data_IF_123791342585
#
_entry.id   IF_123791342585
#
_cell.length_a   1.000
_cell.length_b   1.000
_cell.length_c   1.000
_cell.angle_alpha   90.00
_cell.angle_beta   90.00
_cell.angle_gamma   90.00
#
_symmetry.space_group_name_H-M   'P 1'
#
loop_
_entity.id
_entity.type
_entity.pdbx_description
1 polymer ?
#
# COMPACT_ATOMS: atom_id res chain seq x y z
N UNK A 1 -21.37 55.53 -22.12
CA UNK A 1 -21.42 56.29 -20.57
C UNK A 1 -20.34 55.84 -19.57
N UNK A 2 -19.37 56.30 -19.60
CA UNK A 2 -18.29 55.30 -18.60
C UNK A 2 -18.65 56.15 -17.03
N UNK A 3 -18.96 55.38 -16.31
CA UNK A 3 -19.00 55.41 -14.78
C UNK A 3 -17.59 54.97 -14.06
N UNK A 4 -16.85 56.82 -14.08
CA UNK A 4 -15.62 56.90 -12.56
C UNK A 4 -15.74 56.05 -11.62
N UNK A 5 -15.80 54.86 -10.99
CA UNK A 5 -15.95 54.85 -9.80
C UNK A 5 -14.73 55.05 -8.99
N UNK A 6 -14.86 56.00 -7.94
CA UNK A 6 -13.60 56.73 -6.83
C UNK A 6 -13.36 56.06 -6.28
N UNK A 7 -11.91 55.58 -5.84
CA UNK A 7 -11.33 55.09 -4.42
C UNK A 7 -10.75 55.83 -3.55
N UNK A 8 -11.46 56.16 -2.70
CA UNK A 8 -11.44 56.66 -1.52
C UNK A 8 -10.00 56.47 -1.07
N UNK A 9 -8.89 56.34 -0.86
CA UNK A 9 -8.03 56.73 -0.16
C UNK A 9 -8.27 57.05 1.85
N UNK A 10 -7.90 56.03 2.45
CA UNK A 10 -8.47 56.52 3.61
C UNK A 10 -7.36 55.25 4.70
N UNK A 11 -6.87 55.69 5.39
CA UNK A 11 -6.50 54.67 6.67
C UNK A 11 -5.40 54.06 6.57
N UNK A 12 -4.28 54.71 6.66
CA UNK A 12 -2.58 54.67 7.26
C UNK A 12 -3.28 54.10 8.51
N UNK A 13 -3.40 52.72 8.91
CA UNK A 13 -3.37 52.00 10.59
C UNK A 13 -1.78 51.28 10.39
N UNK A 14 -0.76 52.01 11.09
CA UNK A 14 0.09 51.25 11.66
C UNK A 14 -0.11 50.42 12.52
N UNK A 15 -0.22 49.06 12.37
CA UNK A 15 -0.35 48.20 13.15
C UNK A 15 0.78 47.78 14.03
N UNK A 16 1.60 47.97 14.71
CA UNK A 16 2.68 47.38 15.56
C UNK A 16 2.41 45.93 15.52
N UNK A 17 2.69 44.64 14.64
CA UNK A 17 2.93 43.37 14.67
C UNK A 17 3.88 43.30 15.76
N UNK A 18 3.24 42.69 17.01
CA UNK A 18 4.61 42.41 17.91
C UNK A 18 5.28 40.84 17.45
N UNK A 19 6.56 41.45 17.36
CA UNK A 19 7.57 40.07 16.64
C UNK A 19 7.57 39.34 17.97
N UNK A 20 6.31 38.38 18.45
CA UNK A 20 6.32 37.19 19.42
C UNK A 20 6.25 36.18 18.84
N UNK A 21 7.07 35.51 19.04
CA UNK A 21 7.60 33.62 18.62
C UNK A 21 6.64 33.23 17.66
N UNK A 22 7.55 32.94 16.72
CA UNK A 22 7.64 31.91 15.82
C UNK A 22 8.04 30.63 16.49
N UNK A 23 7.76 30.10 17.30
CA UNK A 23 7.71 29.12 17.59
C UNK A 23 7.75 27.93 16.70
N UNK A 24 8.63 27.83 15.78
CA UNK A 24 8.83 27.31 14.78
C UNK A 24 8.80 25.16 15.31
N UNK A 25 7.66 25.19 15.14
CA UNK A 25 6.83 23.82 15.48
C UNK A 25 7.82 22.99 14.16
N UNK A 26 8.60 22.59 14.47
CA UNK A 26 9.28 21.67 13.06
C UNK A 26 8.81 20.28 13.88
N UNK A 27 7.81 19.81 14.24
CA UNK A 27 7.58 18.72 14.31
C UNK A 27 7.22 18.12 12.92
N UNK A 28 8.30 18.15 12.31
CA UNK A 28 8.93 17.22 11.50
C UNK A 28 8.65 15.48 11.65
N UNK A 29 7.45 15.15 11.13
CA UNK A 29 7.51 13.49 11.34
C UNK A 29 8.60 12.94 10.91
N UNK A 30 9.79 12.85 11.36
CA UNK A 30 11.44 11.67 11.59
C UNK A 30 10.62 11.09 12.34
N UNK A 31 9.79 10.29 12.16
CA UNK A 31 9.85 8.40 12.24
C UNK A 31 10.44 8.25 11.29
N UNK A 32 11.63 7.78 11.15
CA UNK A 32 12.29 7.14 10.50
C UNK A 32 12.17 5.56 11.02
N UNK A 33 11.00 5.45 12.27
CA UNK A 33 10.27 4.38 12.45
C UNK A 33 9.38 3.27 11.65
N UNK A 34 9.10 4.65 10.60
CA UNK A 34 7.86 3.57 9.66
C UNK A 34 8.64 2.92 8.44
N UNK A 35 9.86 2.75 8.36
CA UNK A 35 10.80 1.89 7.23
C UNK A 35 11.18 0.77 7.70
N UNK A 36 11.47 0.86 9.05
CA UNK A 36 11.64 -0.93 9.42
C UNK A 36 10.55 -1.65 9.64
N UNK A 37 10.46 -2.49 8.35
CA UNK A 37 9.71 -3.60 8.53
C UNK A 37 10.51 -4.25 10.01
N UNK A 38 9.83 -4.34 10.80
CA UNK A 38 9.68 -5.37 12.12
C UNK A 38 10.52 -7.10 11.46
N UNK A 39 11.47 -6.97 12.00
CA UNK A 39 12.07 -8.09 11.87
C UNK A 39 11.47 -9.49 11.72
N UNK A 40 10.44 -9.28 13.04
CA UNK A 40 9.88 -10.03 13.59
C UNK A 40 8.14 -10.59 12.85
N UNK A 41 8.08 -9.58 11.79
CA UNK A 41 7.22 -10.41 11.10
C UNK A 41 7.37 -11.15 9.77
N UNK A 42 8.58 -11.60 9.65
CA UNK A 42 8.87 -13.19 9.29
C UNK A 42 7.54 -13.94 9.24
N UNK A 43 7.00 -13.63 10.27
CA UNK A 43 6.23 -14.60 11.05
C UNK A 43 4.77 -13.93 10.75
N UNK A 44 4.28 -12.92 10.15
CA UNK A 44 3.36 -12.12 10.80
C UNK A 44 2.92 -13.21 8.74
N UNK A 45 1.87 -13.81 8.71
CA UNK A 45 1.78 -15.03 7.62
C UNK A 45 1.27 -13.80 6.49
N UNK A 46 1.97 -13.81 5.88
CA UNK A 46 1.69 -13.25 4.29
C UNK A 46 0.22 -13.99 3.68
N UNK A 47 -0.29 -13.00 3.12
CA UNK A 47 -1.43 -13.15 2.40
C UNK A 47 -1.46 -14.22 1.55
N UNK A 48 -2.57 -15.43 1.11
CA UNK A 48 -2.28 -15.67 -0.59
C UNK A 48 -1.78 -15.29 -1.71
N UNK A 49 -2.35 -13.81 -1.77
CA UNK A 49 -2.02 -13.33 -3.30
C UNK A 49 -0.49 -12.69 -3.00
N UNK A 50 0.02 -12.39 -2.09
CA UNK A 50 1.32 -12.24 -1.47
C UNK A 50 2.40 -13.61 -2.08
N UNK A 51 1.63 -14.69 -1.50
CA UNK A 51 2.56 -15.96 -1.59
C UNK A 51 2.46 -16.25 -3.30
N UNK A 52 0.90 -16.52 -3.51
CA UNK A 52 1.03 -16.51 -4.72
C UNK A 52 1.89 -15.43 -5.99
N UNK A 53 1.67 -14.12 -5.64
CA UNK A 53 2.88 -13.62 -6.70
C UNK A 53 4.51 -14.18 -6.14
N UNK A 54 5.06 -14.12 -5.08
CA UNK A 54 6.44 -14.51 -4.66
C UNK A 54 6.90 -15.50 -5.03
N UNK A 55 5.87 -16.90 -4.83
CA UNK A 55 6.50 -18.14 -5.37
C UNK A 55 6.37 -18.50 -6.96
N UNK A 56 5.18 -18.15 -7.34
CA UNK A 56 4.69 -18.87 -8.92
C UNK A 56 5.56 -17.88 -9.81
N UNK A 57 5.81 -16.98 -9.67
CA UNK A 57 6.86 -15.75 -10.71
C UNK A 57 8.40 -16.43 -10.93
N UNK A 58 8.62 -17.22 -9.99
CA UNK A 58 9.63 -17.80 -10.11
C UNK A 58 10.32 -18.38 -11.10
N UNK A 59 9.34 -19.55 -11.86
CA UNK A 59 9.52 -20.73 -12.58
C UNK A 59 9.51 -20.35 -14.01
N UNK A 60 7.43 -19.42 -14.09
CA UNK A 60 7.03 -19.13 -15.54
C UNK A 60 5.88 -18.10 -14.96
N UNK A 61 5.45 -17.51 -16.51
CA UNK A 61 4.55 -16.59 -15.82
C UNK A 61 3.16 -16.88 -15.45
N UNK A 62 2.78 -16.60 -13.94
CA UNK A 62 1.67 -16.45 -13.91
C UNK A 62 0.21 -16.53 -14.37
N UNK A 63 -0.62 -17.76 -14.19
CA UNK A 63 -1.77 -17.79 -14.66
C UNK A 63 -2.82 -16.75 -13.97
N UNK A 64 -3.69 -16.06 -14.84
CA UNK A 64 -4.56 -15.30 -13.76
C UNK A 64 -5.59 -16.14 -12.91
N UNK A 65 -6.22 -15.49 -11.61
CA UNK A 65 -6.69 -16.76 -11.41
C UNK A 65 -8.37 -16.76 -11.80
N UNK A 66 -8.73 -15.63 -12.51
CA UNK A 66 -9.48 -16.25 -13.42
C UNK A 66 -9.03 -16.99 -14.76
N UNK A 67 -8.53 -18.02 -15.01
CA UNK A 67 -8.05 -19.19 -15.66
C UNK A 67 -8.30 -20.29 -15.51
N UNK A 68 -8.87 -20.58 -14.34
CA UNK A 68 -9.29 -21.74 -14.12
C UNK A 68 -10.23 -21.54 -13.39
N UNK A 69 -11.13 -22.48 -13.27
CA UNK A 69 -12.12 -23.03 -12.05
C UNK A 69 -11.60 -23.77 -10.99
N UNK A 70 -12.54 -23.88 -9.82
CA UNK A 70 -12.01 -23.84 -8.35
C UNK A 70 -11.32 -25.53 -8.38
N UNK A 71 -11.85 -26.65 -9.09
CA UNK A 71 -11.46 -27.98 -9.32
C UNK A 71 -9.94 -27.96 -10.24
N UNK A 72 -10.08 -26.83 -11.37
CA UNK A 72 -8.83 -27.15 -12.01
C UNK A 72 -7.67 -26.77 -10.92
N UNK A 73 -7.87 -25.57 -10.22
CA UNK A 73 -6.98 -24.67 -9.67
C UNK A 73 -6.67 -25.82 -8.47
N UNK A 74 -7.29 -26.62 -7.64
CA UNK A 74 -6.78 -27.71 -6.72
C UNK A 74 -6.07 -28.86 -7.67
N UNK A 75 -6.34 -28.97 -8.89
CA UNK A 75 -5.36 -29.99 -9.46
C UNK A 75 -4.24 -29.26 -9.98
N UNK A 76 -4.01 -28.26 -10.21
CA UNK A 76 -2.83 -27.53 -10.73
C UNK A 76 -1.93 -27.28 -9.17
N UNK A 77 -2.51 -26.66 -8.23
CA UNK A 77 -1.98 -26.67 -7.25
C UNK A 77 -1.68 -27.62 -6.38
N UNK A 78 -1.78 -28.96 -6.60
CA UNK A 78 -1.66 -30.04 -6.48
C UNK A 78 -0.06 -30.71 -6.85
N UNK A 79 0.11 -29.84 -7.60
CA UNK A 79 1.02 -30.41 -8.64
C UNK A 79 2.64 -29.11 -7.94
N UNK A 80 1.67 -27.95 -8.02
CA UNK A 80 2.85 -26.69 -7.76
C UNK A 80 3.39 -26.87 -6.25
N UNK A 81 2.55 -27.43 -5.23
CA UNK A 81 3.02 -27.42 -4.04
C UNK A 81 3.88 -28.07 -4.05
N UNK A 82 4.66 -29.36 -4.77
CA UNK A 82 5.76 -29.92 -4.62
C UNK A 82 6.95 -29.37 -5.05
N UNK A 83 6.87 -28.58 -6.55
CA UNK A 83 7.38 -27.86 -7.31
C UNK A 83 7.99 -26.28 -6.79
N UNK A 84 7.39 -25.92 -6.04
CA UNK A 84 7.24 -24.61 -5.37
C UNK A 84 7.78 -24.56 -3.84
N UNK A 85 8.01 -25.88 -3.48
CA UNK A 85 8.14 -26.24 -2.54
C UNK A 85 7.81 -25.43 -1.44
N UNK A 86 6.21 -25.69 -1.69
CA UNK A 86 5.59 -25.00 -0.48
C UNK A 86 4.89 -25.80 0.51
N UNK A 87 4.86 -25.07 1.55
CA UNK A 87 4.63 -25.28 3.14
C UNK A 87 3.13 -25.98 2.93
N UNK A 88 2.43 -26.44 3.88
CA UNK A 88 1.23 -26.95 3.90
C UNK A 88 0.37 -25.51 3.94
N UNK A 89 0.69 -24.72 5.14
CA UNK A 89 -0.17 -23.42 5.12
C UNK A 89 0.35 -22.53 3.96
N UNK A 90 1.68 -22.17 3.20
CA UNK A 90 0.92 -21.57 1.89
C UNK A 90 0.97 -22.20 1.18
N UNK A 91 0.33 -23.23 0.77
CA UNK A 91 -0.04 -23.76 -0.11
C UNK A 91 -1.88 -23.44 -0.03
N UNK A 92 -2.05 -23.71 1.09
CA UNK A 92 -3.90 -23.74 1.60
C UNK A 92 -4.35 -22.37 1.03
N UNK A 93 -3.47 -21.38 1.75
CA UNK A 93 -3.55 -19.80 1.59
C UNK A 93 -3.39 -19.13 0.01
N UNK A 94 -2.97 -19.97 -0.56
CA UNK A 94 -2.65 -19.21 -2.37
C UNK A 94 -4.00 -19.90 -2.89
N UNK A 95 -4.40 -21.24 -2.24
CA UNK A 95 -5.67 -21.73 -2.99
C UNK A 95 -6.78 -21.50 -2.99
N UNK A 96 -7.05 -20.94 -2.08
CA UNK A 96 -7.71 -19.91 -1.10
C UNK A 96 -8.10 -18.37 -1.68
N UNK A 97 -6.88 -18.35 -1.86
CA UNK A 97 -7.01 -16.69 -2.42
C UNK A 97 -7.19 -17.01 -4.19
N UNK A 98 -6.54 -18.06 -4.67
CA UNK A 98 -7.10 -18.13 -6.27
C UNK A 98 -8.27 -18.87 -6.24
N UNK A 99 -9.16 -19.59 -5.71
CA UNK A 99 -10.55 -19.53 -5.28
C UNK A 99 -11.13 -18.18 -5.54
N UNK A 100 -10.91 -17.35 -4.15
CA UNK A 100 -11.72 -16.42 -3.88
C UNK A 100 -11.71 -14.96 -5.13
N UNK A 101 -10.71 -15.45 -5.96
CA UNK A 101 -10.24 -14.19 -6.79
C UNK A 101 -10.57 -14.55 -8.20
N UNK A 102 -11.63 -15.92 -8.56
CA UNK A 102 -11.72 -16.61 -9.77
C UNK A 102 -13.07 -15.81 -10.52
#
# INVERSE_FOLDING_TARGET
>A
MFGKKRWHLAGLGLLLVPIGSIALSLAGCITTESCLCPPDTVGASKGGAQLWAENCTRCHNMRRPTSYSDSEWDAAMHHMRVRANLTAEEHKKIVEYLKSAN
#
